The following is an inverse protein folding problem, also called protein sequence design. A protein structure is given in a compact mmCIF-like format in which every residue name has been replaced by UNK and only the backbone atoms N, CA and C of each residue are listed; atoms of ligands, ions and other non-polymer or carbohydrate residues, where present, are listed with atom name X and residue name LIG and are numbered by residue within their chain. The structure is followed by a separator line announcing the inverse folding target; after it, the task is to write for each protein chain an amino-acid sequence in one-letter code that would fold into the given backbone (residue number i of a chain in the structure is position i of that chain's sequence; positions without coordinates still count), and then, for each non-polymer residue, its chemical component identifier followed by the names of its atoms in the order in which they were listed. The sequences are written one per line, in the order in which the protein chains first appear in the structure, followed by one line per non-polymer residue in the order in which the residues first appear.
data_IF_212293581681
#
_entry.id   IF_212293581681
#
_cell.length_a   1.000
_cell.length_b   1.000
_cell.length_c   1.000
_cell.angle_alpha   90.00
_cell.angle_beta   90.00
_cell.angle_gamma   90.00
#
_symmetry.space_group_name_H-M   'P 1'
#
loop_
_entity.id
_entity.type
_entity.pdbx_description
1 polymer ?
#
# COMPACT_ATOMS: atom_id res chain seq x y z
N UNK A 1 -13.64 5.78 -19.65
CA UNK A 1 -13.36 5.94 -18.39
C UNK A 1 -13.95 6.48 -17.88
N UNK A 2 -14.66 6.24 -16.62
CA UNK A 2 -15.04 7.11 -15.69
C UNK A 2 -14.54 8.28 -15.35
N UNK A 3 -15.53 9.52 -14.76
CA UNK A 3 -14.78 10.71 -13.93
C UNK A 3 -14.67 9.58 -12.00
N UNK A 4 -13.35 10.36 -12.11
CA UNK A 4 -13.02 9.98 -10.61
C UNK A 4 -14.27 10.13 -9.07
N UNK A 5 -14.83 11.29 -9.60
CA UNK A 5 -16.07 11.24 -8.80
C UNK A 5 -17.08 10.13 -8.84
N UNK A 6 -17.18 9.39 -9.76
CA UNK A 6 -18.03 8.71 -10.36
C UNK A 6 -17.91 7.27 -9.47
N UNK A 7 -16.74 7.05 -9.45
CA UNK A 7 -16.19 6.24 -8.41
C UNK A 7 -16.40 5.72 -7.50
N UNK A 8 -16.89 4.71 -7.29
CA UNK A 8 -17.45 4.12 -6.05
C UNK A 8 -16.50 3.07 -4.95
N UNK A 9 -15.96 3.22 -4.26
CA UNK A 9 -15.03 2.41 -3.06
C UNK A 9 -15.94 1.54 -2.86
N UNK A 10 -15.51 0.11 -3.29
CA UNK A 10 -15.36 -1.49 -3.07
C UNK A 10 -14.71 -2.01 -2.60
N UNK A 11 -14.67 -2.32 -1.18
CA UNK A 11 -13.45 -3.19 -0.30
C UNK A 11 -13.10 -4.55 -1.43
N UNK A 12 -14.16 -5.50 -1.49
CA UNK A 12 -13.58 -6.17 -2.00
C UNK A 12 -13.31 -6.37 -3.73
N UNK A 13 -12.95 -5.14 -4.26
CA UNK A 13 -12.98 -4.90 -5.78
C UNK A 13 -11.42 -4.13 -5.69
N UNK A 14 -11.26 -3.44 -4.51
CA UNK A 14 -9.92 -3.32 -4.16
C UNK A 14 -8.95 -4.11 -3.66
N UNK A 15 -9.28 -4.92 -2.85
CA UNK A 15 -8.79 -5.89 -2.66
C UNK A 15 -8.35 -6.78 -3.91
N UNK A 16 -9.20 -7.07 -4.90
CA UNK A 16 -9.53 -7.91 -6.12
C UNK A 16 -8.22 -7.38 -7.05
N UNK A 17 -8.12 -5.89 -6.82
CA UNK A 17 -7.54 -5.29 -7.92
C UNK A 17 -5.70 -5.34 -7.62
N UNK A 18 -5.32 -4.95 -5.96
CA UNK A 18 -4.17 -5.18 -5.59
C UNK A 18 -3.45 -6.43 -5.84
N UNK A 19 -4.30 -7.55 -5.69
CA UNK A 19 -4.31 -9.03 -5.99
C UNK A 19 -4.17 -9.50 -7.14
N UNK A 20 -4.90 -8.44 -7.92
CA UNK A 20 -4.00 -8.68 -9.85
C UNK A 20 -2.84 -8.24 -9.85
N UNK A 21 -2.68 -6.48 -9.30
CA UNK A 21 -1.18 -5.94 -9.25
C UNK A 21 -0.35 -6.90 -9.12
N UNK A 22 -0.20 -7.41 -7.89
CA UNK A 22 0.76 -8.64 -7.98
C UNK A 22 0.87 -9.46 -8.53
N UNK A 23 0.16 -10.51 -8.72
CA UNK A 23 -0.31 -11.69 -9.82
C UNK A 23 0.70 -10.82 -11.02
N UNK A 24 0.42 -9.40 -11.68
CA UNK A 24 1.11 -8.86 -12.53
C UNK A 24 2.29 -8.38 -12.39
N UNK A 25 2.84 -8.07 -11.58
CA UNK A 25 4.55 -8.05 -11.04
C UNK A 25 5.12 -9.72 -11.13
N UNK A 26 4.44 -10.37 -10.68
CA UNK A 26 5.02 -12.06 -10.85
C UNK A 26 5.07 -12.44 -12.63
N UNK A 27 3.89 -12.20 -13.37
CA UNK A 27 4.22 -12.26 -14.45
C UNK A 27 5.13 -11.44 -15.30
N UNK A 28 5.35 -10.22 -14.78
CA UNK A 28 6.60 -9.76 -15.69
C UNK A 28 7.91 -9.78 -14.88
N UNK A 29 8.13 -9.84 -13.67
CA UNK A 29 9.41 -9.73 -13.68
C UNK A 29 9.90 -10.32 -11.79
N UNK A 30 8.87 -10.62 -11.77
CA UNK A 30 8.80 -11.16 -9.85
C UNK A 30 8.74 -12.47 -9.72
N UNK A 31 9.36 -12.79 -9.14
CA UNK A 31 9.41 -14.19 -8.46
C UNK A 31 8.29 -14.59 -7.32
N UNK A 32 7.69 -15.58 -7.91
CA UNK A 32 6.14 -15.67 -6.92
C UNK A 32 6.39 -16.10 -5.42
N UNK A 33 7.75 -16.82 -5.04
CA UNK A 33 8.27 -16.72 -3.91
C UNK A 33 8.36 -15.14 -2.71
N UNK A 34 8.44 -14.30 -3.78
CA UNK A 34 8.89 -12.79 -3.08
C UNK A 34 7.78 -12.30 -2.72
N UNK A 35 6.87 -13.03 -2.38
CA UNK A 35 5.11 -12.33 -2.30
C UNK A 35 5.16 -13.29 -1.12
N UNK A 36 4.13 -12.75 0.13
CA UNK A 36 3.41 -13.86 0.55
C UNK A 36 2.20 -13.37 0.60
N UNK A 37 0.80 -14.16 0.80
CA UNK A 37 0.28 -13.67 0.77
C UNK A 37 -1.22 -14.11 1.60
N UNK A 38 -2.23 -13.22 1.65
CA UNK A 38 -3.32 -13.38 3.22
C UNK A 38 -3.91 -14.42 3.53
N UNK A 39 -4.15 -15.09 4.38
CA UNK A 39 -4.49 -16.57 4.91
C UNK A 39 -6.08 -16.00 4.25
N UNK A 40 -6.78 -17.02 4.00
CA UNK A 40 -8.98 -16.47 3.94
C UNK A 40 -9.29 -15.62 4.77
N UNK A 41 -8.97 -15.88 6.24
CA UNK A 41 -9.84 -14.50 6.91
C UNK A 41 -8.90 -13.28 7.69
N UNK A 42 -7.52 -13.16 6.40
CA UNK A 42 -7.09 -12.27 6.28
C UNK A 42 -5.64 -12.25 8.13
N UNK A 43 -4.80 -11.33 7.19
CA UNK A 43 -3.75 -11.40 8.93
C UNK A 43 -4.27 -11.20 10.38
N UNK A 44 -3.62 -12.15 10.85
CA UNK A 44 -4.02 -11.91 12.28
C UNK A 44 -3.39 -11.17 12.91
N UNK A 45 -2.31 -10.45 12.76
CA UNK A 45 -1.35 -9.16 13.32
C UNK A 45 -2.14 -8.07 12.71
N UNK A 46 -2.68 -7.59 11.95
CA UNK A 46 -3.46 -6.64 11.25
C UNK A 46 -4.74 -6.54 12.13
N UNK A 47 -5.11 -5.40 13.30
CA UNK A 47 -6.19 -5.17 13.81
C UNK A 47 -6.41 -3.80 14.14
N UNK A 48 -7.35 -3.33 14.49
CA UNK A 48 -7.67 -2.43 14.62
C UNK A 48 -6.79 -1.64 15.87
N UNK A 49 -6.54 -3.08 17.09
CA UNK A 49 -5.71 -2.67 18.06
C UNK A 49 -4.72 -2.31 17.48
N UNK A 50 -3.80 -3.55 16.62
CA UNK A 50 -2.33 -3.06 16.36
C UNK A 50 -1.45 -2.26 15.84
N UNK A 51 -2.74 -1.62 14.77
CA UNK A 51 -2.72 -0.11 14.52
C UNK A 51 -3.37 0.89 14.73
N UNK A 52 -3.66 0.95 15.93
CA UNK A 52 -4.69 1.78 16.58
C UNK A 52 -3.75 3.51 16.75
N UNK A 53 -2.67 3.18 16.69
CA UNK A 53 -1.57 4.40 16.55
C UNK A 53 -1.75 5.35 15.33
N UNK A 54 -2.30 4.74 14.43
CA UNK A 54 -1.97 5.18 12.85
C UNK A 54 -3.14 6.06 13.07
N UNK A 55 -3.94 6.03 13.68
CA UNK A 55 -5.97 6.65 13.79
C UNK A 55 -6.33 6.59 12.15
N UNK A 56 -6.22 5.18 11.37
CA UNK A 56 -6.52 5.05 10.42
C UNK A 56 -8.37 4.34 10.48
N UNK A 57 -9.12 4.29 9.43
CA UNK A 57 -11.06 3.65 9.57
C UNK A 57 -10.64 2.48 9.71
N UNK A 58 -11.26 1.89 9.80
CA UNK A 58 -11.86 0.09 9.97
C UNK A 58 -11.63 -0.21 8.58
N UNK A 59 -12.18 0.41 7.53
CA UNK A 59 -12.06 0.23 6.59
C UNK A 59 -10.71 -0.08 5.43
N UNK A 60 -9.75 0.67 6.02
CA UNK A 60 -7.97 0.76 5.65
C UNK A 60 -7.87 -0.32 6.56
N UNK A 61 -8.16 -0.48 7.54
CA UNK A 61 -7.73 -1.79 8.28
C UNK A 61 -7.76 -3.56 7.52
N UNK A 62 -9.10 -3.17 7.07
CA UNK A 62 -9.88 -3.94 6.41
C UNK A 62 -8.94 -4.63 5.29
N UNK A 63 -8.56 -3.48 4.34
CA UNK A 63 -8.13 -3.57 3.22
C UNK A 63 -6.79 -4.02 3.63
N UNK A 64 -5.49 -3.34 4.40
CA UNK A 64 -4.32 -3.84 4.73
C UNK A 64 -4.32 -5.64 5.12
N UNK A 65 -5.26 -5.96 5.77
CA UNK A 65 -5.34 -7.34 6.53
C UNK A 65 -5.77 -8.16 5.67
N UNK A 66 -6.38 -7.61 3.99
CA UNK A 66 -6.48 -8.95 3.00
C UNK A 66 -5.76 -8.59 1.89
N UNK A 67 -4.38 -8.19 1.94
CA UNK A 67 -3.56 -7.47 0.70
C UNK A 67 -2.59 -8.80 0.99
N UNK A 68 -1.50 -8.85 -0.24
CA UNK A 68 -0.26 -9.57 -0.24
C UNK A 68 0.69 -8.15 0.63
N UNK A 69 1.90 -9.10 0.98
CA UNK A 69 3.55 -8.31 1.49
C UNK A 69 4.37 -9.35 1.24
N UNK A 70 5.39 -7.81 0.69
CA UNK A 70 6.56 -8.45 0.47
C UNK A 70 7.18 -9.29 1.82
N UNK A 71 8.58 -10.48 1.15
CA UNK A 71 9.05 -11.64 2.04
C UNK A 71 10.20 -10.76 2.46
N UNK A 72 10.38 -10.54 3.76
CA UNK A 72 12.04 -10.03 3.88
C UNK A 72 12.92 -10.56 3.09
N UNK A 73 14.51 -9.73 2.73
CA UNK A 73 14.90 -10.05 1.76
C UNK A 73 15.12 -10.23 0.32
N UNK A 74 13.64 -9.78 -0.07
CA UNK A 74 13.72 -9.69 -1.44
C UNK A 74 14.14 -8.52 -2.02
N UNK A 75 14.93 -8.02 -3.27
CA UNK A 75 15.05 -7.07 -4.18
C UNK A 75 13.79 -6.66 -5.05
N UNK A 76 12.38 -7.18 -4.41
CA UNK A 76 11.41 -6.70 -5.49
C UNK A 76 10.70 -5.20 -5.54
N UNK A 77 10.84 -4.18 -6.51
CA UNK A 77 10.05 -2.93 -6.36
C UNK A 77 8.64 -2.99 -6.40
N UNK A 78 7.81 -1.85 -5.91
CA UNK A 78 6.60 -1.65 -6.11
C UNK A 78 6.52 -1.11 -7.46
N UNK A 79 7.00 -0.60 -8.07
CA UNK A 79 7.37 0.59 -8.99
C UNK A 79 8.96 1.05 -9.30
N UNK A 80 9.39 1.76 -10.05
CA UNK A 80 10.49 1.51 -10.40
C UNK A 80 11.24 2.39 -9.00
N UNK A 81 12.56 2.10 -8.67
CA UNK A 81 12.37 3.00 -7.10
C UNK A 81 12.05 2.93 -6.08
N UNK A 82 11.09 2.19 -6.01
CA UNK A 82 9.76 2.04 -4.69
C UNK A 82 9.76 0.82 -4.36
N UNK A 83 10.03 0.28 -2.76
CA UNK A 83 9.72 -0.60 -2.15
C UNK A 83 8.48 -0.42 -1.60
N UNK A 84 8.06 -2.02 -1.30
CA UNK A 84 6.73 -2.36 -1.06
C UNK A 84 6.64 -2.30 0.87
N UNK A 85 5.80 -1.07 1.43
CA UNK A 85 5.25 -1.49 2.86
C UNK A 85 5.42 -2.32 3.45
N UNK A 86 5.84 -2.96 4.16
CA UNK A 86 4.98 -4.26 5.18
C UNK A 86 4.31 -3.92 6.55
N UNK A 87 2.97 -3.58 6.05
CA UNK A 87 1.72 -3.42 7.57
C UNK A 87 2.33 -4.42 8.27
N UNK A 88 2.25 -6.06 8.17
CA UNK A 88 2.06 -6.93 9.28
C UNK A 88 3.40 -6.64 9.95
N UNK A 89 4.67 -5.99 9.37
CA UNK A 89 5.78 -6.04 10.83
C UNK A 89 5.30 -4.12 11.10
N UNK A 90 4.78 -3.37 10.74
CA UNK A 90 4.48 -2.24 11.29
C UNK A 90 3.64 -2.65 12.22
N UNK A 91 2.13 -3.14 12.51
CA UNK A 91 1.31 -3.85 13.52
C UNK A 91 2.03 -4.80 14.44
N UNK A 92 3.30 -5.20 14.49
CA UNK A 92 3.94 -5.74 15.52
C UNK A 92 4.85 -5.10 16.05
N UNK A 93 5.63 -4.12 15.13
CA UNK A 93 6.22 -3.16 16.05
C UNK A 93 5.94 -1.49 16.63
N UNK A 94 5.05 -1.22 15.45
CA UNK A 94 4.29 0.31 16.47
C UNK A 94 3.34 -0.02 17.55
N UNK A 95 3.19 -1.42 17.89
CA UNK A 95 2.58 -1.32 19.61
C UNK A 95 3.39 -1.44 20.48
N UNK A 96 4.42 -1.66 20.04
CA UNK A 96 5.73 -1.82 21.47
C UNK A 96 6.77 -0.98 21.62
N UNK A 97 6.30 0.55 20.57
CA UNK A 97 7.53 1.37 20.87
C UNK A 97 6.65 2.88 21.21
N UNK A 98 5.59 3.08 21.23
CA UNK A 98 5.06 4.02 21.52
C UNK A 98 5.54 5.50 20.85
N UNK A 99 6.64 5.69 20.10
CA UNK A 99 7.29 6.59 19.02
C UNK A 99 6.37 6.71 18.45
N UNK A 100 6.15 8.16 17.87
CA UNK A 100 5.57 8.88 16.72
C UNK A 100 5.85 8.53 15.16
N UNK A 101 7.38 7.98 15.01
CA UNK A 101 8.28 7.91 14.05
C UNK A 101 8.09 7.08 13.02
N UNK A 102 6.73 6.04 12.97
CA UNK A 102 6.23 5.07 12.13
C UNK A 102 5.02 5.00 11.55
N UNK A 103 4.71 6.52 11.89
CA UNK A 103 3.74 7.29 10.76
C UNK A 103 4.63 8.19 10.08
N UNK A 104 5.60 8.69 10.27
CA UNK A 104 6.40 9.26 9.29
C UNK A 104 6.64 8.41 8.06
N UNK A 105 7.24 6.93 8.55
CA UNK A 105 7.77 5.45 7.80
C UNK A 105 6.49 5.55 6.48
N UNK A 106 5.09 5.10 7.41
CA UNK A 106 4.17 4.90 6.86
C UNK A 106 3.29 6.28 5.99
N UNK A 107 3.62 7.17 6.30
CA UNK A 107 2.87 8.43 5.75
C UNK A 107 3.48 9.81 4.93
N UNK A 108 4.54 9.79 5.46
CA UNK A 108 5.97 10.66 4.93
C UNK A 108 6.01 11.58 6.26
N UNK A 109 7.27 12.34 6.09
CA UNK A 109 7.54 13.54 7.24
C UNK A 109 6.76 14.67 6.86
N UNK A 110 6.55 14.84 5.65
CA UNK A 110 6.03 16.12 5.13
C UNK A 110 4.56 16.08 6.23
N UNK A 111 3.74 15.19 5.69
CA UNK A 111 2.23 14.89 6.22
C UNK A 111 1.51 14.18 6.65
N UNK A 112 2.35 13.35 7.63
CA UNK A 112 1.51 12.15 8.22
C UNK A 112 0.78 12.98 9.50
N UNK A 113 1.35 14.19 10.00
CA UNK A 113 0.27 14.83 11.21
C UNK A 113 -1.58 15.26 10.55
N UNK A 114 -1.30 15.06 8.84
CA UNK A 114 -2.71 16.02 8.28
C UNK A 114 -3.52 14.50 7.27
N UNK A 115 -2.38 13.37 7.12
CA UNK A 115 -3.47 12.34 6.42
C UNK A 115 -4.90 12.09 7.14
N UNK A 116 -5.86 11.82 6.17
CA UNK A 116 -7.34 11.30 6.62
C UNK A 116 -7.03 10.33 6.86
N UNK A 117 -8.14 9.46 7.68
CA UNK A 117 -8.06 8.45 8.13
C UNK A 117 -8.67 7.35 7.15
N UNK A 118 -8.95 7.41 5.81
CA UNK A 118 -9.15 6.78 5.13
C UNK A 118 -7.78 7.11 4.28
N UNK A 119 -6.87 7.48 4.37
CA UNK A 119 -5.66 7.65 3.33
C UNK A 119 -4.87 6.64 3.72
N UNK A 120 -3.69 5.92 3.08
CA UNK A 120 -2.95 4.74 3.42
C UNK A 120 -1.86 4.95 2.01
N UNK A 121 -0.76 4.88 3.05
CA UNK A 121 0.44 4.52 1.80
C UNK A 121 0.81 2.69 1.93
N UNK A 122 1.18 2.45 0.32
CA UNK A 122 1.52 1.06 0.67
C UNK A 122 2.71 0.71 0.01
N UNK A 123 4.02 2.21 -0.07
CA UNK A 123 5.03 1.90 -0.54
C UNK A 123 5.91 2.38 0.93
N UNK A 124 7.20 2.24 1.20
CA UNK A 124 8.02 2.87 1.80
C UNK A 124 8.67 4.34 1.58
N UNK A 125 8.18 5.99 2.35
CA UNK A 125 9.17 6.72 2.01
C UNK A 125 10.64 5.99 1.93
N UNK A 126 11.28 5.73 1.15
CA UNK A 126 12.61 6.01 0.50
C UNK A 126 13.15 7.49 0.54
N UNK A 127 14.42 7.45 1.62
CA UNK A 127 15.10 8.67 1.57
C UNK A 127 15.71 9.00 0.20
N UNK A 128 14.90 9.96 -1.08
CA UNK A 128 15.29 9.99 -2.14
C UNK A 128 16.93 11.26 -1.42
N UNK A 129 17.59 10.78 -2.62
CA UNK A 129 18.82 12.06 -2.61
C UNK A 129 18.22 13.37 -3.03
N UNK A 130 18.90 14.50 -2.28
CA UNK A 130 18.35 15.68 -2.26
C UNK A 130 17.60 16.18 -3.39
N UNK A 131 18.30 15.70 -4.63
CA UNK A 131 17.46 16.02 -6.09
C UNK A 131 15.79 15.27 -6.34
N UNK A 132 15.68 14.15 -6.09
CA UNK A 132 14.65 13.10 -5.91
C UNK A 132 13.38 13.29 -5.26
N UNK A 133 13.64 14.32 -4.34
CA UNK A 133 12.50 14.18 -3.25
C UNK A 133 10.81 14.87 -4.06
N UNK A 134 11.26 15.67 -5.08
CA UNK A 134 10.28 16.57 -5.49
C UNK A 134 8.99 15.91 -5.71
N UNK A 135 9.55 14.62 -6.56
CA UNK A 135 8.34 14.16 -7.53
C UNK A 135 8.02 12.82 -6.27
N UNK A 136 8.83 12.16 -5.84
CA UNK A 136 8.43 11.47 -4.86
C UNK A 136 7.49 11.85 -3.50
N UNK A 137 7.87 12.63 -3.36
CA UNK A 137 6.97 13.37 -2.19
C UNK A 137 5.31 13.70 -2.60
N UNK A 138 5.17 13.75 -3.55
CA UNK A 138 3.68 13.90 -4.43
C UNK A 138 3.51 12.01 -4.53
N UNK A 139 4.40 11.28 -4.33
CA UNK A 139 3.85 9.53 -4.28
C UNK A 139 3.21 8.72 -3.21
N UNK A 140 3.75 8.82 -2.27
CA UNK A 140 3.57 8.21 -1.01
C UNK A 140 1.75 7.92 -0.71
N UNK A 141 1.33 8.55 -0.72
CA UNK A 141 -0.11 8.67 -0.02
C UNK A 141 -1.58 8.84 -1.53
N UNK A 142 -2.13 7.86 -1.32
CA UNK A 142 -3.08 7.72 -2.64
C UNK A 142 -4.57 7.88 -1.92
N UNK A 143 -5.81 8.56 -2.06
CA UNK A 143 -7.01 8.53 -1.52
C UNK A 143 -6.96 7.12 -2.84
N UNK A 144 -7.79 5.74 -1.26
CA UNK A 144 -8.23 4.77 -1.87
C UNK A 144 -8.60 4.75 -3.67
N UNK A 145 -9.84 5.49 -3.51
CA UNK A 145 -10.33 6.09 -4.79
C UNK A 145 -9.05 6.08 -6.24
N UNK A 146 -8.44 6.63 -6.04
CA UNK A 146 -7.22 7.37 -6.90
C UNK A 146 -6.32 6.11 -6.89
N UNK A 147 -5.82 5.37 -6.10
CA UNK A 147 -4.97 4.01 -6.30
C UNK A 147 -6.13 3.14 -7.07
N UNK A 148 -7.14 3.05 -6.81
CA UNK A 148 -8.23 2.05 -7.78
C UNK A 148 -7.98 2.50 -8.78
N UNK A 149 -7.80 4.11 -9.30
CA UNK A 149 -7.78 4.24 -11.08
C UNK A 149 -6.97 4.27 -11.63
N UNK A 150 -5.86 4.42 -10.71
CA UNK A 150 -4.26 4.08 -10.95
C UNK A 150 -3.97 2.53 -11.68
N UNK A 151 -4.50 1.66 -11.02
CA UNK A 151 -4.39 0.13 -11.53
C UNK A 151 -5.50 0.04 -12.37
N UNK A 152 -6.25 0.19 -12.27
CA UNK A 152 -7.15 0.04 -13.22
C UNK A 152 -6.59 0.58 -14.71
N UNK A 153 -5.87 1.92 -14.39
CA UNK A 153 -5.36 2.05 -16.13
C UNK A 153 -4.11 1.75 -16.27
N UNK A 154 -3.36 1.07 -15.34
CA UNK A 154 -2.40 0.15 -15.58
C UNK A 154 -2.47 -1.18 -15.93
N UNK A 155 -3.63 -1.39 -15.77
CA UNK A 155 -3.47 -2.73 -15.70
C UNK A 155 -4.66 -3.03 -17.35
N UNK A 156 -5.74 -1.81 -17.23
CA UNK A 156 -6.49 -1.40 -18.70
C UNK A 156 -5.19 -1.41 -20.11
N UNK A 157 -4.53 -0.60 -19.89
CA UNK A 157 -3.22 -0.51 -20.69
C UNK A 157 -2.23 -1.72 -20.78
N UNK A 158 -2.38 -2.60 -20.03
CA UNK A 158 -1.51 -3.77 -20.63
C UNK A 158 -1.95 -4.45 -21.27
N UNK A 159 -4.14 -4.48 -20.85
CA UNK A 159 -4.91 -5.10 -21.59
C UNK A 159 -4.82 -4.98 -22.74
N UNK A 160 -4.50 -3.95 -23.38
CA UNK A 160 -4.70 -3.36 -24.62
C UNK A 160 -3.49 -3.82 -25.73
N UNK A 161 -2.18 -4.21 -24.31
CA UNK A 161 -1.06 -4.38 -25.66
C UNK A 161 -0.82 -6.19 -25.83
N UNK A 162 -1.97 -7.46 -25.89
CA UNK A 162 -1.99 -8.41 -26.28
C UNK A 162 -2.43 -8.53 -27.60
#
# INVERSE_FOLDING_TARGET
MPWLRDVKYSQGECIALIHDYYNFLIKMYADESAFIWPPPDGWPTITAASLRGLGKSNDVIELLRHIPYRRVNTEIQSAPYSTFLDWTWVGKCGVQQGDEDWKVDAEGIANYQNVPSTVVGLTEEDYAAEGEVDWRSDGACWSIPDCFEVLKTIIGNFTLFR
#
